data_IF_740868043214
#
_entry.id   IF_740868043214
#
_cell.length_a   1.000
_cell.length_b   1.000
_cell.length_c   1.000
_cell.angle_alpha   90.00
_cell.angle_beta   90.00
_cell.angle_gamma   90.00
#
_symmetry.space_group_name_H-M   'P 1'
#
loop_
_entity.id
_entity.type
_entity.pdbx_description
1 polymer ?
#
# COMPACT_ATOMS: atom_id res chain seq x y z
N UNK A 1 17.13 7.63 4.86
CA UNK A 1 16.51 8.80 3.77
C UNK A 1 14.68 7.37 3.39
N UNK A 2 13.60 8.61 3.50
CA UNK A 2 12.43 8.09 3.03
C UNK A 2 11.61 9.55 3.00
N UNK A 3 10.21 9.05 3.16
CA UNK A 3 9.63 10.34 3.42
C UNK A 3 8.75 10.82 4.83
N UNK A 4 8.79 12.21 5.31
CA UNK A 4 8.32 12.60 6.49
C UNK A 4 6.60 12.42 6.00
N UNK A 5 6.02 11.79 6.95
CA UNK A 5 5.08 11.94 7.65
C UNK A 5 4.08 10.89 6.69
N UNK A 6 5.44 9.71 6.32
CA UNK A 6 4.94 7.99 6.76
C UNK A 6 3.54 7.76 7.73
N UNK A 7 2.82 6.80 7.31
CA UNK A 7 2.21 6.34 8.22
C UNK A 7 3.25 5.29 9.19
N UNK A 8 2.70 5.07 10.41
CA UNK A 8 3.09 3.80 11.21
C UNK A 8 4.81 3.99 12.05
N UNK A 9 5.54 4.37 11.07
CA UNK A 9 6.86 4.46 11.43
C UNK A 9 7.50 6.28 11.57
N UNK A 10 8.51 5.97 12.09
CA UNK A 10 9.03 7.73 12.68
C UNK A 10 9.61 8.41 11.17
N UNK A 11 9.51 9.73 11.29
CA UNK A 11 9.88 9.92 10.25
C UNK A 11 11.94 9.61 9.95
N UNK A 12 12.44 9.99 8.78
CA UNK A 12 13.87 9.76 8.52
C UNK A 12 14.48 10.82 9.53
N UNK A 13 15.77 10.50 10.23
CA UNK A 13 16.98 11.33 10.81
C UNK A 13 17.13 11.58 9.65
N UNK A 14 17.98 13.03 9.93
CA UNK A 14 18.65 13.51 9.58
C UNK A 14 19.68 13.36 9.08
N UNK A 15 21.09 13.06 8.36
CA UNK A 15 22.13 12.87 8.25
C UNK A 15 23.17 14.01 8.36
N UNK A 16 23.44 13.67 9.66
CA UNK A 16 24.48 15.23 10.23
C UNK A 16 25.61 15.55 9.01
N UNK A 17 26.65 14.13 8.28
CA UNK A 17 27.78 15.04 7.60
C UNK A 17 27.63 14.00 7.28
N UNK A 18 28.04 13.86 5.50
CA UNK A 18 28.91 13.24 4.46
C UNK A 18 29.53 13.78 3.60
N UNK A 19 30.91 13.13 3.27
CA UNK A 19 32.02 14.15 1.78
C UNK A 19 31.39 13.57 0.84
N UNK A 20 30.37 12.35 1.01
CA UNK A 20 30.03 11.77 -0.29
C UNK A 20 28.82 11.17 0.32
N UNK A 21 27.47 11.82 -0.74
CA UNK A 21 26.28 11.06 -0.54
C UNK A 21 25.75 10.72 -1.77
N UNK A 22 25.25 9.22 -1.71
CA UNK A 22 24.66 8.30 -2.45
C UNK A 22 23.36 7.97 -1.79
N UNK A 23 21.96 8.63 -3.02
CA UNK A 23 21.03 8.72 -2.43
C UNK A 23 20.22 7.82 -3.76
N UNK A 24 18.96 7.43 -3.42
CA UNK A 24 17.64 6.80 -4.35
C UNK A 24 17.35 8.42 -5.35
N UNK A 25 16.61 7.98 -6.35
CA UNK A 25 15.84 9.24 -6.99
C UNK A 25 14.51 8.90 -8.18
N UNK A 26 14.05 7.36 -6.83
CA UNK A 26 12.74 6.91 -7.57
C UNK A 26 11.77 7.98 -8.15
N UNK A 27 11.44 9.25 -7.12
CA UNK A 27 10.50 10.35 -7.13
C UNK A 27 11.15 11.37 -7.46
N UNK A 28 12.36 11.93 -7.90
CA UNK A 28 13.20 13.02 -7.91
C UNK A 28 12.53 14.04 -8.79
N UNK A 29 11.28 13.40 -9.86
CA UNK A 29 11.02 14.43 -10.52
C UNK A 29 9.47 14.63 -10.39
N UNK A 30 8.83 14.25 -9.06
CA UNK A 30 7.35 14.14 -8.72
C UNK A 30 7.45 15.19 -7.13
N UNK A 31 5.99 15.08 -7.26
CA UNK A 31 5.76 15.48 -6.10
C UNK A 31 4.84 14.25 -5.52
N UNK A 32 4.66 14.40 -3.77
CA UNK A 32 3.68 13.35 -3.38
C UNK A 32 2.59 13.83 -3.10
N UNK A 33 1.18 13.73 -2.97
CA UNK A 33 -0.32 14.44 -2.39
C UNK A 33 0.32 14.27 -1.10
N UNK A 34 -0.42 15.15 -0.35
CA UNK A 34 -0.91 14.41 1.05
C UNK A 34 -1.08 13.89 1.93
N UNK A 35 -0.76 13.19 2.60
CA UNK A 35 -1.05 12.04 3.03
C UNK A 35 -2.90 11.65 3.66
N UNK A 36 -3.25 12.71 3.95
CA UNK A 36 -4.54 12.86 3.91
C UNK A 36 -5.69 13.13 2.99
N UNK A 37 -4.65 13.48 1.83
CA UNK A 37 -5.84 13.30 0.42
C UNK A 37 -5.74 11.30 -0.02
N UNK A 38 -4.79 10.94 0.54
CA UNK A 38 -4.60 9.89 0.23
C UNK A 38 -5.62 9.09 1.23
N UNK A 39 -5.31 9.38 2.24
CA UNK A 39 -6.81 8.35 3.39
C UNK A 39 -7.61 8.57 2.75
N UNK A 40 -8.62 9.84 2.30
CA UNK A 40 -9.78 10.21 1.70
C UNK A 40 -10.31 9.48 0.37
N UNK A 41 -8.94 9.76 -0.18
CA UNK A 41 -9.19 8.56 -1.62
C UNK A 41 -9.18 7.41 -1.36
N UNK A 42 -8.78 6.76 -0.52
CA UNK A 42 -9.01 5.29 -0.17
C UNK A 42 -10.55 5.25 0.65
N UNK A 43 -10.78 6.12 1.68
CA UNK A 43 -11.82 5.99 1.82
C UNK A 43 -13.34 5.75 0.55
N UNK A 44 -13.00 6.80 -0.08
CA UNK A 44 -13.92 6.72 -1.31
C UNK A 44 -13.73 5.78 -2.19
N UNK A 45 -12.92 5.26 -2.34
CA UNK A 45 -12.64 3.99 -3.34
C UNK A 45 -13.43 3.09 -2.81
N UNK A 46 -13.10 2.58 -1.26
CA UNK A 46 -13.84 1.30 0.03
C UNK A 46 -15.43 1.19 -0.46
N UNK A 47 -15.62 2.77 -0.39
CA UNK A 47 -17.27 2.99 0.09
C UNK A 47 -17.80 2.74 -1.89
N UNK A 48 -17.23 3.36 -2.73
CA UNK A 48 -17.84 2.67 -3.91
C UNK A 48 -18.17 1.52 -4.02
N UNK A 49 -16.55 0.68 -3.93
CA UNK A 49 -16.49 -0.24 -4.00
C UNK A 49 -17.57 -1.52 -3.33
N UNK A 50 -18.24 -1.07 -1.94
CA UNK A 50 -19.04 -1.78 -1.05
C UNK A 50 -20.19 -1.45 -1.78
N UNK A 51 -20.31 0.16 -2.35
CA UNK A 51 -22.21 0.18 -2.88
C UNK A 51 -22.63 -0.57 -4.12
N UNK A 52 -21.42 -0.93 -4.57
CA UNK A 52 -21.49 -2.02 -6.08
C UNK A 52 -21.52 -3.72 -5.25
N UNK A 53 -21.03 -4.08 -3.89
CA UNK A 53 -21.10 -5.18 -3.94
C UNK A 53 -19.95 -6.06 -4.40
N UNK A 54 -18.33 -5.16 -4.48
CA UNK A 54 -17.56 -5.80 -5.30
C UNK A 54 -16.37 -6.03 -4.46
N UNK A 55 -15.34 -6.22 -5.41
CA UNK A 55 -14.26 -6.70 -4.77
C UNK A 55 -13.12 -5.63 -5.12
N UNK A 56 -12.38 -5.20 -3.75
CA UNK A 56 -11.57 -4.10 -4.14
C UNK A 56 -9.91 -4.87 -3.64
N UNK A 57 -9.35 -4.80 -4.86
CA UNK A 57 -8.03 -5.54 -5.10
C UNK A 57 -7.03 -4.42 -5.00
N UNK A 58 -6.10 -4.87 -3.75
CA UNK A 58 -4.80 -4.35 -3.24
C UNK A 58 -3.45 -4.64 -3.85
N UNK A 59 -3.26 -4.46 -4.86
CA UNK A 59 -1.52 -4.89 -5.16
C UNK A 59 -0.86 -4.18 -3.83
N UNK A 60 -0.05 -4.51 -3.24
CA UNK A 60 1.00 -3.79 -2.02
C UNK A 60 2.46 -4.84 -2.39
N UNK A 61 3.54 -4.04 -2.13
CA UNK A 61 4.75 -4.57 -1.49
C UNK A 61 4.62 -5.15 0.12
N UNK A 62 4.72 -6.25 0.17
CA UNK A 62 4.78 -6.71 1.75
C UNK A 62 5.72 -6.11 2.66
N UNK A 63 6.44 -5.76 2.35
CA UNK A 63 7.16 -4.57 3.61
C UNK A 63 6.41 -3.39 3.60
N UNK A 64 6.18 -2.57 4.25
CA UNK A 64 5.55 -0.99 4.44
C UNK A 64 4.38 -0.76 3.83
N UNK A 65 4.12 -0.99 2.52
CA UNK A 65 2.84 -0.77 1.41
C UNK A 65 1.96 -1.27 2.64
N UNK A 66 2.19 -2.58 2.67
CA UNK A 66 0.46 -3.47 3.22
C UNK A 66 0.22 -3.09 4.78
N UNK A 67 1.40 -2.72 5.58
CA UNK A 67 1.10 -2.23 6.68
C UNK A 67 0.50 -0.62 6.29
N UNK A 68 0.79 0.06 5.74
CA UNK A 68 0.17 1.44 5.73
C UNK A 68 -1.40 1.36 5.57
N UNK A 69 -1.34 0.52 4.53
CA UNK A 69 -2.73 0.39 4.09
C UNK A 69 -3.57 -0.77 4.95
N UNK A 70 -3.30 -1.39 5.70
CA UNK A 70 -4.04 -1.97 6.47
C UNK A 70 -4.31 -1.09 7.64
N UNK A 71 -2.98 0.04 8.21
CA UNK A 71 -3.27 0.64 9.42
C UNK A 71 -4.35 1.94 8.54
N UNK A 72 -4.11 2.61 7.78
CA UNK A 72 -5.47 3.18 7.63
C UNK A 72 -6.81 2.86 7.27
N UNK A 73 -7.07 1.44 6.89
CA UNK A 73 -7.91 1.24 7.08
C UNK A 73 -8.57 0.68 8.20
N UNK A 74 -7.85 0.35 9.00
CA UNK A 74 -8.26 0.38 10.68
C UNK A 74 -9.03 1.74 11.34
N UNK A 75 -8.04 2.65 10.40
CA UNK A 75 -8.51 4.16 11.68
C UNK A 75 -9.73 4.49 10.77
N UNK A 76 -10.11 4.22 9.12
CA UNK A 76 -11.39 4.79 8.74
C UNK A 76 -12.44 3.78 9.20
N UNK A 77 -12.42 2.62 9.48
CA UNK A 77 -13.47 1.98 9.82
C UNK A 77 -13.81 2.35 11.16
N UNK A 78 -12.48 2.64 12.29
CA UNK A 78 -12.68 2.93 13.80
C UNK A 78 -13.14 4.44 13.61
N UNK A 79 -13.08 4.88 12.61
CA UNK A 79 -13.88 6.61 12.75
C UNK A 79 -14.92 6.51 11.79
N UNK A 80 -15.58 4.87 11.72
CA UNK A 80 -16.95 4.90 11.19
C UNK A 80 -16.89 5.49 9.43
N UNK A 81 -15.65 5.79 8.97
CA UNK A 81 -15.90 6.54 7.52
C UNK A 81 -15.93 5.54 5.86
N UNK A 82 -15.56 4.41 6.28
CA UNK A 82 -15.82 3.35 5.46
C UNK A 82 -17.16 1.96 6.23
N UNK A 83 -17.37 1.28 4.56
CA UNK A 83 -18.16 0.44 5.18
C UNK A 83 -17.43 -0.55 5.85
N UNK A 84 -18.14 -1.05 6.64
CA UNK A 84 -17.33 -2.40 7.27
C UNK A 84 -17.69 -3.52 6.27
N UNK A 85 -16.31 -3.82 5.87
CA UNK A 85 -16.33 -5.49 5.16
C UNK A 85 -15.05 -6.39 5.45
N UNK A 86 -14.93 -7.39 5.07
CA UNK A 86 -13.92 -8.06 5.28
C UNK A 86 -13.01 -7.47 4.31
N UNK A 87 -11.43 -7.95 4.91
CA UNK A 87 -10.29 -7.41 4.65
C UNK A 87 -9.27 -8.50 4.60
N UNK A 88 -8.87 -9.22 3.75
CA UNK A 88 -7.87 -10.08 3.63
C UNK A 88 -6.48 -9.55 3.08
N UNK A 89 -5.62 -10.02 4.31
CA UNK A 89 -4.00 -9.89 3.23
C UNK A 89 -3.53 -11.12 3.09
N UNK A 90 -3.82 -11.30 1.56
CA UNK A 90 -3.41 -12.56 1.23
C UNK A 90 -1.53 -12.16 0.66
N UNK A 91 -0.68 -12.55 1.37
CA UNK A 91 0.48 -12.66 1.30
C UNK A 91 1.01 -13.34 2.13
N UNK A 92 1.77 -14.58 2.54
CA UNK A 92 2.92 -15.22 3.59
C UNK A 92 3.66 -13.78 4.15
N UNK A 93 4.18 -13.48 2.76
CA UNK A 93 6.21 -12.70 3.56
C UNK A 93 5.16 -11.35 4.43
N UNK A 94 3.89 -10.50 3.64
CA UNK A 94 3.26 -9.46 4.28
C UNK A 94 2.66 -9.88 6.13
N UNK A 95 2.36 -11.05 6.18
CA UNK A 95 2.22 -11.34 7.29
C UNK A 95 3.09 -11.29 8.27
N UNK A 96 4.27 -12.38 7.54
CA UNK A 96 5.59 -12.46 8.67
C UNK A 96 6.15 -10.91 8.91
N UNK A 97 6.51 -10.11 7.79
CA UNK A 97 6.77 -8.87 8.16
C UNK A 97 5.78 -8.02 9.37
N UNK A 98 4.38 -8.63 9.03
CA UNK A 98 3.56 -7.58 10.04
C UNK A 98 3.72 -7.84 11.62
N UNK A 99 3.91 -8.86 11.59
CA UNK A 99 4.78 -9.53 12.87
C UNK A 99 6.17 -8.73 13.04
N UNK A 100 6.61 -9.28 12.21
CA UNK A 100 7.69 -7.97 12.66
C UNK A 100 7.77 -7.14 13.37
N UNK A 101 6.89 -5.83 12.30
CA UNK A 101 6.83 -4.56 12.74
C UNK A 101 5.61 -4.37 14.31
N UNK A 102 4.91 -5.24 14.23
CA UNK A 102 4.33 -5.99 15.70
C UNK A 102 5.42 -5.71 17.53
N UNK A 103 6.56 -6.56 16.62
CA UNK A 103 8.01 -6.81 17.40
C UNK A 103 8.25 -5.81 18.27
N UNK A 104 8.27 -4.11 17.15
CA UNK A 104 9.15 -3.08 17.03
C UNK A 104 8.51 -1.65 17.08
N UNK A 105 7.97 -2.12 18.35
CA UNK A 105 6.84 -0.78 18.60
C UNK A 105 7.89 0.80 19.10
N UNK A 106 9.01 0.53 19.41
CA UNK A 106 9.91 2.06 19.69
C UNK A 106 10.25 2.61 18.24
N UNK A 107 9.69 1.86 16.81
CA UNK A 107 10.09 2.28 15.57
C UNK A 107 8.51 3.10 15.02
N UNK A 108 7.39 3.26 16.15
CA UNK A 108 6.35 4.11 15.69
C UNK A 108 6.42 5.66 15.97
N UNK A 109 5.73 6.50 14.98
CA UNK A 109 5.47 7.47 14.89
C UNK A 109 4.52 7.56 16.27
N UNK A 110 4.12 9.10 16.51
CA UNK A 110 3.85 9.21 18.20
C UNK A 110 2.40 8.91 17.70
N UNK A 111 1.96 9.28 16.70
CA UNK A 111 0.62 8.66 16.27
C UNK A 111 0.08 7.90 16.43
N UNK A 112 0.69 6.61 16.25
CA UNK A 112 0.52 5.32 16.26
C UNK A 112 0.56 4.53 17.40
N UNK A 113 1.50 5.50 17.99
CA UNK A 113 1.73 5.05 19.69
C UNK A 113 0.66 5.80 20.65
N UNK A 114 -0.13 7.14 20.20
CA UNK A 114 -1.31 7.29 20.84
C UNK A 114 -2.16 6.22 20.18
N UNK A 115 -2.58 5.74 19.27
CA UNK A 115 -3.31 4.64 18.97
C UNK A 115 -3.37 3.62 19.77
N UNK A 116 -2.31 3.10 20.17
CA UNK A 116 -2.34 2.12 21.15
C UNK A 116 -2.72 2.19 22.27
N UNK A 117 -2.00 3.44 22.85
CA UNK A 117 -2.84 3.91 24.27
C UNK A 117 -3.96 4.25 24.20
N UNK A 118 -4.70 5.22 23.33
CA UNK A 118 -6.32 4.88 23.27
C UNK A 118 -7.08 3.55 23.27
N UNK A 119 -6.85 2.85 22.64
CA UNK A 119 -7.30 1.34 22.30
C UNK A 119 -6.93 0.53 23.05
N UNK A 120 -6.06 0.42 24.51
CA UNK A 120 -5.87 0.15 25.69
C UNK A 120 -5.01 -0.91 24.96
N UNK A 121 -4.32 -0.83 24.16
CA UNK A 121 -3.13 -1.79 23.34
C UNK A 121 -3.58 -2.43 22.37
N UNK A 122 -4.34 -1.85 21.44
CA UNK A 122 -5.05 -2.68 20.31
C UNK A 122 -3.72 -2.64 19.76
N UNK A 123 -3.64 -3.43 18.75
CA UNK A 123 -2.60 -3.99 17.37
C UNK A 123 -3.30 -2.93 16.40
N UNK A 124 -2.19 -2.37 16.11
CA UNK A 124 -2.75 -1.14 14.57
C UNK A 124 -3.01 -1.88 13.58
N UNK A 125 -1.97 -3.14 13.33
CA UNK A 125 -2.17 -3.93 12.23
C UNK A 125 -3.52 -5.36 12.58
N UNK A 126 -4.23 -4.90 13.45
CA UNK A 126 -5.47 -6.07 13.86
C UNK A 126 -6.64 -5.29 14.07
N UNK A 127 -7.50 -5.27 13.66
CA UNK A 127 -9.42 -5.32 13.48
C UNK A 127 -10.06 -6.52 13.47
N UNK A 128 -11.19 -6.16 13.36
CA UNK A 128 -12.58 -7.25 13.90
C UNK A 128 -12.93 -8.49 12.44
N UNK A 129 -12.42 -7.68 11.73
CA UNK A 129 -12.77 -8.32 9.65
C UNK A 129 -11.22 -8.35 9.64
N UNK A 130 -10.19 -8.30 9.87
CA UNK A 130 -9.00 -8.38 9.22
C UNK A 130 -8.62 -9.60 9.33
N UNK A 131 -8.14 -10.09 8.16
CA UNK A 131 -7.61 -12.22 8.34
C UNK A 131 -6.57 -11.93 7.41
N UNK A 132 -5.15 -12.70 7.78
CA UNK A 132 -4.10 -12.66 7.10
C UNK A 132 -4.13 -14.18 7.00
N UNK A 133 -3.84 -14.44 5.48
CA UNK A 133 -3.50 -15.78 5.03
C UNK A 133 -2.36 -16.05 4.90
N UNK A 134 -1.90 -17.77 4.99
CA UNK A 134 -0.47 -18.33 5.38
C UNK A 134 -0.46 -19.19 4.24
N UNK A 135 -1.10 -20.00 4.07
CA UNK A 135 -1.40 -21.31 3.32
C UNK A 135 -2.24 -21.15 2.07
N UNK A 136 -2.08 -21.99 1.08
CA UNK A 136 -2.20 -22.18 -0.39
C UNK A 136 -4.08 -22.24 -0.19
N UNK A 137 -3.90 -23.20 0.61
CA UNK A 137 -5.79 -23.52 0.80
C UNK A 137 -6.21 -22.26 1.31
N UNK A 138 -5.95 -21.49 2.55
CA UNK A 138 -6.56 -20.25 2.80
C UNK A 138 -6.42 -19.14 1.72
N UNK A 139 -5.84 -19.24 0.77
CA UNK A 139 -5.59 -17.99 -0.40
C UNK A 139 -6.73 -18.41 -1.26
N UNK A 140 -6.58 -19.80 -1.72
CA UNK A 140 -7.53 -20.49 -2.80
C UNK A 140 -9.00 -20.38 -2.02
N UNK A 141 -9.00 -20.62 -1.14
CA UNK A 141 -10.30 -19.78 -0.16
C UNK A 141 -11.46 -18.14 -0.58
N UNK A 142 -10.46 -17.89 -0.41
CA UNK A 142 -10.89 -16.11 -0.83
C UNK A 142 -11.49 -16.47 -2.45
N UNK A 143 -11.47 -17.39 -3.19
CA UNK A 143 -12.39 -17.29 -4.13
C UNK A 143 -13.91 -17.33 -4.26
N UNK A 144 -14.02 -17.68 -2.77
CA UNK A 144 -15.47 -17.77 -2.29
C UNK A 144 -15.29 -17.20 -1.78
N UNK A 145 -15.14 -15.88 -1.34
CA UNK A 145 -15.11 -15.27 -0.30
C UNK A 145 -16.34 -13.87 -0.21
N UNK A 146 -17.24 -13.60 0.56
CA UNK A 146 -18.40 -12.73 0.12
C UNK A 146 -18.65 -11.61 0.05
N UNK A 147 -19.20 -11.27 -0.68
CA UNK A 147 -18.52 -9.78 -1.39
C UNK A 147 -19.86 -8.80 -0.23
N UNK A 148 -19.37 -7.51 -0.55
CA UNK A 148 -18.32 -7.04 -0.50
C UNK A 148 -16.67 -7.07 0.33
N UNK A 149 -15.77 -7.11 -0.48
CA UNK A 149 -14.82 -7.48 0.39
C UNK A 149 -13.22 -6.75 -0.41
N UNK A 150 -12.05 -6.64 0.53
CA UNK A 150 -10.79 -6.07 0.29
C UNK A 150 -9.92 -7.40 0.22
N UNK A 151 -9.28 -7.10 -0.80
CA UNK A 151 -7.89 -8.33 -0.69
C UNK A 151 -6.71 -7.04 -0.92
N UNK A 152 -6.20 -7.57 -0.21
CA UNK A 152 -4.38 -6.69 0.19
C UNK A 152 -3.32 -7.96 -0.61
N UNK A 153 -2.68 -8.31 -1.59
CA UNK A 153 -1.88 -9.04 -2.04
C UNK A 153 -0.69 -8.44 -2.71
N UNK A 154 0.07 -9.24 -2.58
CA UNK A 154 1.91 -9.02 -2.72
C UNK A 154 1.92 -9.81 -4.31
N UNK A 155 2.74 -9.43 -5.84
CA UNK A 155 3.31 -8.50 -5.51
C UNK A 155 2.92 -6.85 -5.82
N UNK A 156 3.54 -5.66 -5.59
CA UNK A 156 3.16 -4.05 -6.07
C UNK A 156 3.04 -4.20 -7.28
N UNK A 157 3.34 -4.68 -8.23
CA UNK A 157 3.65 -4.15 -9.46
C UNK A 157 2.65 -5.27 -10.45
N UNK A 158 2.31 -6.25 -9.38
CA UNK A 158 1.18 -7.35 -10.63
C UNK A 158 2.60 -8.38 -10.94
N UNK A 159 3.28 -8.69 -10.91
CA UNK A 159 4.28 -9.27 -11.82
C UNK A 159 4.74 -10.78 -11.08
N UNK A 160 3.97 -10.89 -9.72
CA UNK A 160 4.50 -12.26 -9.65
C UNK A 160 3.03 -12.55 -7.78
N UNK A 161 3.67 -13.62 -7.38
CA UNK A 161 2.60 -13.43 -6.45
C UNK A 161 1.01 -14.29 -6.18
N UNK A 162 0.60 -13.97 -5.16
CA UNK A 162 -1.32 -14.18 -5.62
C UNK A 162 -1.94 -13.57 -5.71
N UNK A 163 -1.21 -12.23 -6.00
CA UNK A 163 -2.09 -11.18 -6.51
C UNK A 163 -2.41 -11.66 -7.90
N UNK A 164 -1.32 -11.97 -8.46
CA UNK A 164 -1.68 -12.55 -10.05
C UNK A 164 -3.33 -13.30 -10.14
N UNK A 165 -3.36 -14.16 -9.46
CA UNK A 165 -4.27 -15.35 -9.23
C UNK A 165 -5.74 -14.36 -8.79
N UNK A 166 -5.84 -13.71 -8.09
CA UNK A 166 -7.07 -12.73 -7.66
C UNK A 166 -7.22 -11.74 -9.44
N UNK A 167 -5.99 -11.27 -9.66
CA UNK A 167 -6.88 -10.22 -11.05
C UNK A 167 -7.21 -11.76 -11.89
N UNK A 168 -6.71 -12.78 -12.39
CA UNK A 168 -6.74 -13.31 -13.44
C UNK A 168 -8.56 -13.77 -12.66
N UNK A 169 -8.85 -14.28 -11.86
CA UNK A 169 -10.46 -14.69 -11.91
C UNK A 169 -11.47 -13.37 -11.24
N UNK A 170 -10.89 -12.11 -11.37
CA UNK A 170 -11.56 -10.73 -11.11
C UNK A 170 -11.91 -10.01 -11.99
N UNK A 171 -10.80 -10.04 -12.57
CA UNK A 171 -10.23 -8.34 -13.79
C UNK A 171 -11.39 -8.22 -14.70
N UNK A 172 -11.71 -9.41 -15.21
CA UNK A 172 -13.36 -9.03 -16.06
C UNK A 172 -14.98 -8.97 -15.64
N UNK A 173 -14.51 -8.81 -14.29
CA UNK A 173 -15.75 -8.26 -13.24
C UNK A 173 -15.74 -6.84 -13.16
N UNK A 174 -16.79 -5.77 -13.86
CA UNK A 174 -16.87 -4.47 -13.88
C UNK A 174 -17.64 -3.61 -12.13
N UNK A 175 -17.39 -4.88 -11.12
CA UNK A 175 -17.69 -4.74 -9.84
C UNK A 175 -16.47 -4.85 -8.80
N UNK A 176 -15.34 -4.95 -9.59
CA UNK A 176 -14.21 -5.11 -8.72
C UNK A 176 -13.49 -3.93 -9.35
N UNK A 177 -12.55 -3.02 -7.94
CA UNK A 177 -11.89 -2.51 -8.33
C UNK A 177 -10.34 -2.80 -7.91
N UNK A 178 -9.64 -2.65 -8.75
CA UNK A 178 -7.85 -2.80 -9.04
C UNK A 178 -7.20 -1.26 -8.31
N UNK A 179 -6.88 -1.03 -7.21
CA UNK A 179 -6.57 0.11 -6.48
C UNK A 179 -4.70 -0.05 -6.77
N UNK A 180 -4.05 0.76 -6.87
CA UNK A 180 -2.39 0.70 -7.46
C UNK A 180 -1.95 1.84 -6.13
N UNK A 181 -1.22 0.97 -4.94
CA UNK A 181 -0.59 2.22 -3.94
C UNK A 181 0.53 2.71 -3.80
N UNK A 182 1.06 2.37 -5.20
CA UNK A 182 2.46 2.54 -4.69
C UNK A 182 2.96 2.77 -7.01
N UNK A 183 4.34 2.93 -6.82
CA UNK A 183 4.78 3.20 -8.35
C UNK A 183 4.84 2.03 -8.87
N UNK A 184 4.14 2.22 -10.31
CA UNK A 184 4.04 1.04 -11.21
C UNK A 184 5.01 1.19 -12.26
N UNK A 185 6.45 0.00 -12.66
CA UNK A 185 7.40 0.15 -13.17
C UNK A 185 6.81 0.11 -14.77
N UNK A 186 7.75 0.66 -15.89
CA UNK A 186 7.41 0.90 -17.27
C UNK A 186 7.43 -1.10 -17.38
N UNK A 187 6.62 -1.34 -18.21
CA UNK A 187 6.80 -3.19 -18.90
C UNK A 187 5.98 -3.74 -18.03
N UNK A 188 5.75 -3.35 -16.64
CA UNK A 188 5.02 -4.24 -15.53
C UNK A 188 3.34 -4.04 -15.92
N UNK A 189 3.35 -5.44 -15.54
CA UNK A 189 1.26 -5.60 -15.69
C UNK A 189 0.34 -4.34 -15.35
N UNK A 190 0.88 -4.15 -14.05
CA UNK A 190 0.59 -3.19 -13.24
C UNK A 190 0.21 -1.79 -13.74
N UNK A 191 1.48 -1.26 -14.55
CA UNK A 191 1.52 -0.24 -15.67
C UNK A 191 0.86 -0.05 -16.46
N UNK A 192 0.51 -1.31 -17.18
CA UNK A 192 -0.15 -1.79 -18.24
C UNK A 192 -1.81 -1.53 -17.94
N UNK A 193 -2.27 -1.81 -16.82
CA UNK A 193 -3.70 -1.43 -16.47
C UNK A 193 -3.87 -0.21 -16.06
N UNK A 194 -2.76 0.55 -15.19
CA UNK A 194 -2.84 1.87 -14.96
C UNK A 194 -3.44 2.68 -16.48
N UNK A 195 -2.06 2.34 -17.77
CA UNK A 195 -2.49 3.09 -18.66
C UNK A 195 -3.42 2.95 -19.78
N UNK A 196 -4.05 1.86 -18.96
CA UNK A 196 -5.79 1.48 -19.45
C UNK A 196 -6.05 0.88 -20.59
N UNK A 197 -4.98 -0.07 -20.60
CA UNK A 197 -5.20 -1.68 -21.48
C UNK A 197 -6.10 -1.96 -21.30
N UNK A 198 -6.86 -2.35 -22.10
CA UNK A 198 -8.23 -2.86 -22.16
C UNK A 198 -8.17 -4.44 -21.99
N UNK A 199 -6.71 -5.00 -22.82
CA UNK A 199 -6.24 -6.34 -22.79
C UNK A 199 -5.61 -6.76 -22.13
N UNK A 200 -4.67 -7.95 -21.07
CA UNK A 200 -3.53 -7.95 -20.50
C UNK A 200 -3.12 -9.31 -20.29
N UNK A 201 -1.96 -9.48 -20.23
CA UNK A 201 -1.35 -11.12 -19.88
C UNK A 201 -1.60 -11.24 -18.64
N UNK A 202 -1.79 -12.58 -18.36
CA UNK A 202 -1.75 -12.98 -16.82
C UNK A 202 -1.58 -14.78 -16.92
N UNK A 203 -0.06 -14.89 -16.76
CA UNK A 203 0.04 -16.60 -16.93
C UNK A 203 0.09 -17.26 -17.98
N UNK A 204 0.54 -16.32 -19.33
CA UNK A 204 0.56 -16.25 -20.55
C UNK A 204 -0.64 -16.72 -21.20
N UNK A 205 -1.73 -16.17 -20.16
CA UNK A 205 -3.33 -15.89 -21.58
C UNK A 205 -3.39 -14.37 -21.29
N UNK A 206 -4.61 -14.39 -22.34
CA UNK A 206 -5.20 -12.68 -22.12
C UNK A 206 -6.87 -12.33 -21.35
N UNK A 207 -6.46 -11.34 -20.99
CA UNK A 207 -7.79 -10.91 -20.46
C UNK A 207 -8.13 -9.85 -20.67
N UNK A 208 -9.43 -9.77 -20.80
CA UNK A 208 -10.63 -8.39 -21.12
C UNK A 208 -10.51 -7.98 -19.73
N UNK A 209 -9.87 -6.75 -19.04
CA UNK A 209 -9.95 -5.70 -18.35
C UNK A 209 -11.07 -4.82 -18.02
N UNK A 210 -12.16 -5.23 -17.50
CA UNK A 210 -13.27 -4.84 -17.64
C UNK A 210 -13.22 -4.08 -15.41
N UNK A 211 -12.76 -4.59 -14.95
CA UNK A 211 -12.33 -3.94 -13.33
C UNK A 211 -12.05 -2.39 -13.40
N UNK A 212 -12.69 -1.62 -12.41
CA UNK A 212 -11.90 -0.18 -12.41
C UNK A 212 -10.82 -0.12 -11.98
N UNK A 213 -9.85 1.18 -12.56
CA UNK A 213 -8.47 0.78 -11.78
C UNK A 213 -8.50 2.65 -11.14
N UNK A 214 -7.95 2.45 -10.22
CA UNK A 214 -7.78 3.29 -9.36
C UNK A 214 -6.19 3.23 -8.79
N UNK A 215 -5.59 4.81 -8.84
CA UNK A 215 -4.29 5.05 -8.37
C UNK A 215 -4.24 6.26 -6.94
N UNK A 216 -3.15 5.46 -5.93
CA UNK A 216 -2.71 6.86 -4.81
C UNK A 216 -1.51 7.09 -4.94
N UNK A 217 -1.10 7.55 -5.17
CA UNK A 217 -0.24 8.06 -5.17
C UNK A 217 0.94 8.40 -4.15
N UNK A 218 -0.28 8.85 -2.70
CA UNK A 218 0.37 9.42 -1.30
C UNK A 218 0.98 8.44 -0.47
N UNK A 219 0.76 7.13 -1.04
CA UNK A 219 1.33 5.67 -0.39
C UNK A 219 2.86 5.48 -0.48
N UNK A 220 3.55 6.53 -1.38
CA UNK A 220 4.84 6.08 -1.99
C UNK A 220 5.99 6.24 -0.41
N UNK A 221 6.95 5.40 -0.65
CA UNK A 221 7.84 5.51 0.61
C UNK A 221 9.20 6.30 0.48
N UNK A 222 9.44 6.44 -0.99
CA UNK A 222 10.12 6.94 -1.31
C UNK A 222 10.19 8.43 -1.25
N UNK A 223 11.46 9.43 -1.07
CA UNK A 223 11.78 10.87 -1.67
C UNK A 223 11.19 11.07 -2.47
N UNK A 224 10.02 12.26 -2.38
CA UNK A 224 9.82 13.52 -3.47
C UNK A 224 10.75 14.34 -3.88
N UNK A 225 10.43 14.73 -4.77
CA UNK A 225 12.27 15.94 -5.55
C UNK A 225 12.44 17.18 -4.57
N UNK A 226 11.26 17.47 -4.29
CA UNK A 226 11.41 18.36 -2.46
C UNK A 226 12.15 17.98 -1.44
N UNK A 227 11.77 17.03 -0.91
CA UNK A 227 12.46 15.95 -0.15
C UNK A 227 14.16 15.76 -0.01
N UNK A 228 13.92 15.24 -1.17
CA UNK A 228 15.71 15.32 -1.43
C UNK A 228 16.60 16.39 -1.86
N UNK A 229 15.73 17.54 -1.57
CA UNK A 229 16.87 18.79 -2.04
C UNK A 229 16.27 19.13 -0.69
N UNK A 230 16.01 19.46 0.29
CA UNK A 230 15.83 19.46 1.73
C UNK A 230 16.43 18.27 2.30
N UNK A 231 16.78 17.37 2.24
CA UNK A 231 17.72 16.22 2.88
C UNK A 231 19.19 16.97 3.16
N UNK A 232 19.84 17.48 1.28
CA UNK A 232 20.77 18.51 0.96
C UNK A 232 20.96 19.66 1.53
N UNK A 233 19.83 20.25 1.42
CA UNK A 233 20.12 21.80 2.66
C UNK A 233 20.65 21.52 4.23
N UNK A 234 19.19 20.69 4.81
CA UNK A 234 19.34 21.12 6.16
C UNK A 234 20.89 20.28 7.13
N UNK A 235 21.56 20.28 5.94
CA UNK A 235 23.09 20.30 6.64
C UNK A 235 23.80 21.35 6.77
N UNK A 236 25.06 21.22 7.52
CA UNK A 236 25.74 22.28 7.99
C UNK A 236 26.77 22.60 6.38
N UNK A 237 27.13 21.87 6.68
CA UNK A 237 27.84 21.42 4.71
C UNK A 237 27.11 20.96 3.79
N UNK A 238 27.35 21.20 2.94
CA UNK A 238 26.80 20.62 1.69
C UNK A 238 28.51 19.37 1.29
N UNK A 239 27.33 18.08 1.07
CA UNK A 239 28.45 16.79 0.30
C UNK A 239 29.20 17.50 -0.87
N UNK A 240 30.27 17.60 -1.00
CA UNK A 240 31.37 17.42 -2.32
C UNK A 240 30.86 17.00 -3.68
N UNK A 241 29.97 15.95 -3.40
CA UNK A 241 29.09 15.05 -4.84
C UNK A 241 27.96 14.39 -4.01
N UNK A 242 27.02 14.67 -4.48
CA UNK A 242 25.78 13.88 -4.54
C UNK A 242 25.65 13.00 -6.22
N UNK A 243 25.63 11.62 -5.74
CA UNK A 243 25.32 10.80 -7.35
C UNK A 243 23.95 9.46 -6.60
#
# INVERSE_FOLDING_TARGET
LGREGAAVVRDPEPVPRADVLITESTYGGRQHSPMSEAKDRLARIVNETAEKGGLLIIPAFAVGRTQDVVYHLHELMDEKRVASMPVYVDSPLATNITEIFRGQPECYDEETEKLLLRDGGKDPFGFKRLVYTRSTEESKALSAARRPAIIISASGMCEGGRVLHHLRRNIGDPRTTVLFVGFQAENTLGRKMLQGDSVVMIFGEEYNVRAKRGEIGGYSAHAGGAELIELLRRRDKPPQRVR
#
